data_IF_652356574939
#
_entry.id   IF_652356574939
#
_cell.length_a   1.000
_cell.length_b   1.000
_cell.length_c   1.000
_cell.angle_alpha   90.00
_cell.angle_beta   90.00
_cell.angle_gamma   90.00
#
_symmetry.space_group_name_H-M   'P 1'
#
loop_
_entity.id
_entity.type
_entity.pdbx_description
1 polymer ?
#
# COMPACT_ATOMS: atom_id res chain seq x y z
N UNK A 1 -8.01 51.41 11.26
CA UNK A 1 -8.76 51.44 9.60
C UNK A 1 -8.02 50.15 9.14
N UNK A 2 -8.62 49.09 9.28
CA UNK A 2 -7.97 48.19 8.12
C UNK A 2 -7.86 48.05 6.59
N UNK A 3 -7.37 48.36 5.92
CA UNK A 3 -7.62 48.88 4.23
C UNK A 3 -7.83 47.41 3.74
N UNK A 4 -9.11 46.84 3.44
CA UNK A 4 -9.12 45.94 2.44
C UNK A 4 -9.13 45.80 0.92
N UNK A 5 -7.82 46.45 0.28
CA UNK A 5 -7.41 46.68 -0.60
C UNK A 5 -6.89 45.15 -1.35
N UNK A 6 -7.86 43.75 -1.59
CA UNK A 6 -7.32 42.92 -2.47
C UNK A 6 -7.52 43.57 -3.81
N UNK A 7 -6.64 43.71 -4.27
CA UNK A 7 -6.46 43.87 -6.05
C UNK A 7 -6.20 42.95 -6.90
N UNK A 8 -7.11 42.81 -7.71
CA UNK A 8 -7.79 41.91 -8.67
C UNK A 8 -6.30 40.97 -9.27
N UNK A 9 -5.99 40.12 -9.19
CA UNK A 9 -5.00 39.03 -9.80
C UNK A 9 -5.84 38.76 -11.21
N UNK A 10 -4.66 38.91 -12.15
CA UNK A 10 -4.61 38.10 -13.24
C UNK A 10 -3.27 37.52 -13.64
N UNK A 11 -4.44 35.93 -13.31
CA UNK A 11 -3.53 34.55 -13.98
C UNK A 11 -2.91 34.71 -15.69
N UNK A 12 -2.14 34.15 -16.03
CA UNK A 12 -1.83 33.86 -17.15
C UNK A 12 -2.18 32.44 -17.76
N UNK A 13 -1.50 31.66 -19.05
CA UNK A 13 -1.84 30.72 -19.35
C UNK A 13 -1.10 29.81 -18.67
N UNK A 14 0.02 29.66 -17.29
CA UNK A 14 0.75 28.89 -16.82
C UNK A 14 1.82 28.28 -17.64
N UNK A 15 2.82 27.42 -17.03
CA UNK A 15 3.83 26.90 -17.24
C UNK A 15 3.90 25.51 -16.71
N UNK A 16 3.66 24.33 -17.77
CA UNK A 16 3.87 22.78 -17.34
C UNK A 16 5.31 22.56 -17.35
N UNK A 17 5.47 21.93 -16.10
CA UNK A 17 7.08 21.68 -15.49
C UNK A 17 7.23 20.56 -15.32
N UNK A 18 7.94 19.43 -15.79
CA UNK A 18 7.80 18.33 -15.71
C UNK A 18 9.31 17.75 -15.15
N UNK A 19 9.51 16.83 -14.10
CA UNK A 19 10.10 16.51 -13.47
C UNK A 19 10.86 15.00 -13.30
N UNK A 20 11.93 15.12 -13.81
CA UNK A 20 12.48 13.62 -13.99
C UNK A 20 13.46 13.17 -12.51
N UNK A 21 13.42 11.74 -13.25
CA UNK A 21 14.63 11.23 -12.06
C UNK A 21 15.75 11.67 -12.03
N UNK A 22 16.71 11.80 -10.81
CA UNK A 22 18.26 12.11 -10.79
C UNK A 22 18.29 10.98 -11.28
N UNK A 23 19.36 11.19 -12.00
CA UNK A 23 20.63 10.29 -12.45
C UNK A 23 21.08 8.90 -10.90
N UNK A 24 21.17 7.66 -11.46
CA UNK A 24 20.87 6.72 -10.14
C UNK A 24 21.49 5.17 -11.45
N UNK A 25 22.27 4.02 -10.98
CA UNK A 25 22.60 3.24 -11.07
C UNK A 25 21.30 2.48 -11.94
N UNK A 26 21.61 1.61 -12.57
CA UNK A 26 20.63 0.48 -13.56
C UNK A 26 20.44 -0.34 -12.72
N UNK A 27 18.18 -0.21 -12.27
CA UNK A 27 17.92 -1.44 -11.69
C UNK A 27 16.90 -1.85 -12.74
N UNK A 28 17.11 -3.24 -12.54
CA UNK A 28 16.51 -3.91 -12.99
C UNK A 28 15.06 -4.01 -12.94
N UNK A 29 13.87 -4.28 -13.91
CA UNK A 29 12.81 -4.09 -13.20
C UNK A 29 11.90 -5.81 -12.37
N UNK A 30 11.11 -5.41 -11.95
CA UNK A 30 10.32 -6.50 -11.79
C UNK A 30 8.97 -6.49 -12.58
N UNK A 31 8.45 -7.88 -12.89
CA UNK A 31 7.28 -7.84 -13.99
C UNK A 31 6.32 -8.58 -13.29
N UNK A 32 5.17 -8.41 -13.35
CA UNK A 32 3.97 -8.54 -13.20
C UNK A 32 3.08 -8.62 -13.85
N UNK A 33 2.32 -9.89 -14.16
CA UNK A 33 0.89 -9.96 -15.03
C UNK A 33 -0.33 -10.03 -14.39
N UNK A 34 -1.41 -9.03 -14.22
CA UNK A 34 -2.60 -8.91 -13.72
C UNK A 34 -3.41 -9.22 -14.94
N UNK A 35 -4.80 -10.28 -14.60
CA UNK A 35 -6.21 -10.34 -15.27
C UNK A 35 -7.36 -10.07 -15.26
N UNK A 36 -8.28 -9.79 -15.73
CA UNK A 36 -9.35 -9.33 -15.48
C UNK A 36 -10.74 -9.63 -16.11
N UNK A 37 -10.81 -10.66 -16.47
CA UNK A 37 -11.85 -11.19 -18.20
C UNK A 37 -11.00 -10.69 -19.29
N UNK A 38 -10.93 -10.03 -20.49
CA UNK A 38 -10.93 -10.02 -21.17
C UNK A 38 -9.31 -9.18 -21.32
N UNK A 39 -9.30 -8.35 -20.02
CA UNK A 39 -8.44 -7.28 -19.77
C UNK A 39 -7.06 -8.01 -19.07
N UNK A 40 -5.92 -7.57 -19.56
CA UNK A 40 -4.55 -7.88 -19.11
C UNK A 40 -3.59 -6.40 -18.92
N UNK A 41 -3.50 -6.57 -17.71
CA UNK A 41 -2.28 -5.70 -17.69
C UNK A 41 -0.76 -6.13 -17.14
N UNK A 42 -0.09 -5.70 -17.55
CA UNK A 42 1.44 -5.68 -17.39
C UNK A 42 2.55 -4.58 -16.16
N UNK A 43 2.60 -4.70 -15.23
CA UNK A 43 3.11 -4.02 -14.30
C UNK A 43 5.10 -4.45 -14.40
N UNK A 44 5.52 -3.26 -14.74
CA UNK A 44 7.00 -3.23 -14.18
C UNK A 44 6.95 -2.58 -13.31
N UNK A 45 7.70 -2.92 -12.11
CA UNK A 45 8.12 -2.20 -11.19
C UNK A 45 9.65 -1.79 -10.95
N UNK A 46 9.98 -0.30 -10.88
CA UNK A 46 10.93 0.08 -9.89
C UNK A 46 12.48 0.26 -10.71
N UNK A 47 12.20 0.07 -12.01
CA UNK A 47 14.13 -0.17 -13.07
C UNK A 47 13.96 1.32 -13.45
N UNK A 48 15.48 1.57 -13.71
CA UNK A 48 16.15 2.50 -14.30
C UNK A 48 17.33 2.25 -15.67
N UNK A 49 17.49 3.22 -16.53
CA UNK A 49 16.46 4.21 -16.95
C UNK A 49 14.95 3.81 -17.31
N UNK A 50 14.08 4.99 -17.99
CA UNK A 50 13.27 5.26 -18.33
C UNK A 50 12.76 4.72 -19.66
N UNK A 51 13.39 4.12 -20.70
CA UNK A 51 13.58 3.64 -21.43
C UNK A 51 13.18 2.44 -21.24
N UNK A 52 12.56 1.54 -22.09
CA UNK A 52 11.90 0.39 -21.61
C UNK A 52 10.84 0.25 -22.93
N UNK A 53 10.81 -1.13 -23.07
CA UNK A 53 9.98 -2.01 -24.26
C UNK A 53 9.05 -3.08 -23.80
N UNK A 54 7.30 -2.53 -23.21
CA UNK A 54 6.77 -4.00 -23.14
C UNK A 54 6.03 -4.19 -24.02
N UNK A 55 6.00 -5.37 -24.32
CA UNK A 55 5.17 -6.13 -25.12
C UNK A 55 4.07 -7.61 -24.50
N UNK A 56 3.60 -7.55 -24.78
CA UNK A 56 2.34 -8.77 -25.43
C UNK A 56 2.72 -9.83 -26.04
N UNK A 57 2.87 -10.94 -25.18
CA UNK A 57 2.70 -12.35 -26.59
C UNK A 57 1.80 -13.34 -26.27
N UNK A 58 0.65 -12.76 -27.53
CA UNK A 58 -0.33 -13.67 -27.56
C UNK A 58 -1.09 -14.34 -28.67
N UNK A 59 -2.18 -15.21 -29.11
CA UNK A 59 -2.42 -15.40 -30.45
C UNK A 59 -3.37 -14.55 -30.94
N UNK A 60 -4.23 -13.94 -30.24
CA UNK A 60 -5.42 -12.78 -31.07
C UNK A 60 -5.18 -11.56 -29.78
N UNK A 61 -5.08 -10.71 -30.32
CA UNK A 61 -5.08 -9.00 -29.51
C UNK A 61 -6.17 -8.27 -29.81
N UNK A 62 -6.80 -8.00 -29.12
CA UNK A 62 -8.29 -7.29 -29.87
C UNK A 62 -7.55 -5.67 -29.78
N UNK A 63 -7.34 -5.02 -28.29
CA UNK A 63 -6.75 -4.05 -28.31
C UNK A 63 -5.47 -3.66 -27.15
N UNK A 64 -4.59 -2.91 -27.98
CA UNK A 64 -3.31 -2.71 -27.09
C UNK A 64 -3.31 -0.91 -26.58
N UNK A 65 -3.15 -0.96 -25.53
CA UNK A 65 -2.48 0.66 -24.87
C UNK A 65 -1.13 0.95 -24.94
N UNK A 66 -0.75 2.15 -25.05
CA UNK A 66 0.51 2.75 -24.95
C UNK A 66 0.91 2.85 -23.38
N UNK A 67 1.45 2.02 -23.08
CA UNK A 67 2.28 2.31 -21.63
C UNK A 67 2.33 3.27 -21.01
N UNK A 68 1.40 3.52 -19.66
CA UNK A 68 1.61 4.56 -18.92
C UNK A 68 3.15 4.39 -18.16
N UNK A 69 4.13 5.14 -17.63
CA UNK A 69 5.33 5.35 -17.07
C UNK A 69 5.25 6.33 -16.30
N UNK A 70 5.43 5.85 -14.84
CA UNK A 70 5.57 7.14 -13.79
C UNK A 70 7.15 6.77 -12.75
N UNK A 71 7.29 8.09 -11.89
CA UNK A 71 8.53 7.99 -10.97
C UNK A 71 7.63 7.48 -9.96
N UNK A 72 8.39 6.08 -9.27
CA UNK A 72 7.80 5.74 -8.22
C UNK A 72 8.35 6.08 -7.11
N UNK A 73 7.79 6.03 -5.80
CA UNK A 73 8.47 6.77 -4.12
C UNK A 73 10.02 6.00 -4.05
N UNK A 74 10.32 4.96 -4.64
CA UNK A 74 11.80 4.88 -4.77
C UNK A 74 12.64 5.43 -5.47
N UNK A 75 12.34 6.62 -6.13
CA UNK A 75 12.65 7.72 -7.36
C UNK A 75 13.12 6.98 -8.37
N UNK A 76 12.81 5.62 -8.86
CA UNK A 76 13.27 4.71 -10.47
C UNK A 76 11.62 4.94 -10.97
N UNK A 77 11.78 4.39 -12.09
CA UNK A 77 10.32 4.25 -12.86
C UNK A 77 9.87 3.16 -12.56
N UNK A 78 8.17 3.24 -13.00
CA UNK A 78 7.40 2.32 -12.78
C UNK A 78 6.56 1.94 -14.05
N UNK A 79 6.08 1.40 -14.55
CA UNK A 79 4.49 1.12 -16.05
C UNK A 79 3.62 0.51 -15.86
N UNK A 80 3.17 0.78 -16.58
CA UNK A 80 2.22 0.02 -16.37
C UNK A 80 1.63 0.13 -17.94
N UNK A 81 1.37 -1.59 -18.89
CA UNK A 81 0.85 -1.67 -19.93
C UNK A 81 -0.14 -2.66 -20.16
N UNK A 82 -1.90 -1.72 -20.72
CA UNK A 82 -2.77 -2.47 -20.89
C UNK A 82 -3.16 -3.22 -22.16
N UNK A 83 -3.46 -3.99 -21.89
CA UNK A 83 -4.72 -4.62 -23.59
C UNK A 83 -5.67 -5.74 -22.86
N UNK A 84 -6.41 -5.89 -24.67
CA UNK A 84 -7.59 -6.46 -24.09
C UNK A 84 -7.40 -8.17 -24.95
N UNK A 85 -7.36 -8.88 -24.74
CA UNK A 85 -7.03 -10.37 -25.27
C UNK A 85 -8.21 -11.27 -25.61
N UNK A 86 -8.54 -12.25 -26.33
CA UNK A 86 -9.70 -12.80 -26.39
C UNK A 86 -9.35 -14.31 -25.40
N UNK A 87 -7.65 -14.61 -25.26
CA UNK A 87 -7.25 -15.87 -24.47
C UNK A 87 -6.59 -14.82 -23.30
N UNK A 88 -7.34 -14.46 -22.42
CA UNK A 88 -6.30 -13.54 -21.57
C UNK A 88 -5.56 -14.83 -20.96
N UNK A 89 -5.51 -15.74 -20.88
CA UNK A 89 -4.96 -17.36 -19.91
C UNK A 89 -3.23 -17.29 -20.70
N UNK A 90 -3.30 -16.97 -22.16
CA UNK A 90 -2.73 -17.54 -22.81
C UNK A 90 -1.42 -16.42 -23.04
N UNK A 91 -1.69 -15.18 -22.50
CA UNK A 91 -1.00 -14.08 -22.45
C UNK A 91 -0.30 -13.86 -21.81
N UNK A 92 1.26 -13.96 -22.16
CA UNK A 92 2.55 -13.79 -21.48
C UNK A 92 2.83 -12.22 -21.23
N UNK A 93 3.54 -11.79 -20.76
CA UNK A 93 4.05 -10.23 -20.61
C UNK A 93 5.70 -10.42 -21.33
N UNK A 94 6.01 -9.89 -22.36
CA UNK A 94 7.81 -9.67 -22.33
C UNK A 94 8.28 -7.73 -22.01
N UNK A 95 9.60 -7.96 -21.34
CA UNK A 95 9.54 -6.43 -20.78
C UNK A 95 10.70 -6.66 -21.42
N UNK A 96 11.61 -6.15 -22.13
CA UNK A 96 12.95 -5.76 -22.64
C UNK A 96 13.57 -4.20 -22.22
N UNK A 97 14.80 -4.28 -21.45
CA UNK A 97 15.40 -3.29 -20.70
C UNK A 97 16.97 -3.37 -20.91
N UNK A 98 17.32 -2.38 -20.77
CA UNK A 98 18.69 -2.59 -21.24
C UNK A 98 19.56 -3.63 -21.67
N UNK A 99 19.05 -3.80 -22.88
CA UNK A 99 19.27 -5.64 -23.57
C UNK A 99 18.77 -6.81 -22.96
N UNK A 100 18.88 -6.63 -21.83
CA UNK A 100 17.68 -7.97 -20.91
C UNK A 100 16.42 -8.17 -20.77
N UNK A 101 15.75 -9.01 -21.19
CA UNK A 101 14.56 -9.65 -21.24
C UNK A 101 13.91 -10.44 -19.71
N UNK A 102 13.11 -9.70 -19.86
CA UNK A 102 12.24 -10.23 -18.44
C UNK A 102 11.11 -10.65 -18.59
N UNK A 103 10.48 -11.76 -18.24
CA UNK A 103 9.20 -12.56 -18.33
C UNK A 103 9.07 -12.21 -17.11
N UNK A 104 7.02 -12.27 -17.01
CA UNK A 104 6.00 -11.72 -16.11
C UNK A 104 5.55 -12.92 -14.96
N UNK A 105 5.61 -12.81 -13.75
CA UNK A 105 5.43 -13.67 -12.70
C UNK A 105 3.55 -13.48 -12.81
N UNK A 106 2.91 -14.67 -12.55
CA UNK A 106 1.66 -15.07 -12.07
C UNK A 106 1.61 -14.22 -10.52
N UNK A 107 0.87 -12.79 -10.57
CA UNK A 107 0.39 -12.28 -9.36
C UNK A 107 -1.01 -13.01 -9.05
N UNK A 108 -0.92 -13.88 -8.03
CA UNK A 108 -1.82 -14.52 -7.18
C UNK A 108 -2.64 -13.49 -6.44
N UNK A 109 -3.91 -12.93 -7.16
CA UNK A 109 -4.87 -12.60 -6.09
C UNK A 109 -5.12 -13.48 -4.48
N UNK A 110 -4.64 -13.30 -3.69
CA UNK A 110 -5.22 -14.28 -2.43
C UNK A 110 -6.51 -14.02 -2.41
N UNK A 111 -7.71 -14.50 -3.64
CA UNK A 111 -8.97 -14.05 -3.04
C UNK A 111 -9.50 -15.33 -1.77
N UNK A 112 -9.90 -14.78 -0.39
CA UNK A 112 -10.09 -14.95 0.75
C UNK A 112 -11.63 -15.09 0.51
N UNK A 113 -12.30 -15.70 -0.49
CA UNK A 113 -13.54 -15.54 -0.63
C UNK A 113 -14.28 -16.45 0.53
N UNK A 114 -14.54 -15.72 1.73
CA UNK A 114 -15.84 -15.90 2.85
C UNK A 114 -16.61 -16.52 2.38
N UNK A 115 -16.20 -18.08 2.16
CA UNK A 115 -17.71 -18.83 2.24
C UNK A 115 -18.21 -18.97 3.34
N UNK A 116 -19.46 -18.03 3.76
CA UNK A 116 -20.36 -18.08 5.19
C UNK A 116 -21.17 -18.97 4.13
N UNK A 117 -21.03 -20.55 5.03
CA UNK A 117 -22.33 -20.94 4.59
C UNK A 117 -22.97 -21.87 6.30
N UNK A 118 -23.40 -21.68 6.38
CA UNK A 118 -24.41 -22.09 7.79
C UNK A 118 -24.46 -23.90 7.84
N UNK A 119 -23.77 -23.79 9.29
CA UNK A 119 -24.04 -25.13 10.08
C UNK A 119 -23.65 -25.53 11.33
N UNK A 120 -23.89 -26.16 11.94
CA UNK A 120 -23.27 -26.31 13.54
C UNK A 120 -23.02 -27.60 14.49
N UNK A 121 -22.49 -28.24 15.03
CA UNK A 121 -21.19 -28.07 15.91
C UNK A 121 -20.67 -29.13 15.48
N UNK A 122 -19.41 -29.64 15.90
CA UNK A 122 -17.91 -30.32 16.25
C UNK A 122 -17.76 -31.79 16.17
N UNK A 123 -17.04 -32.63 16.59
CA UNK A 123 -15.55 -32.28 17.28
C UNK A 123 -14.19 -32.72 16.65
N UNK A 124 -13.16 -32.52 17.00
CA UNK A 124 -11.53 -32.85 17.13
C UNK A 124 -11.33 -34.23 16.10
N UNK A 125 -10.05 -33.83 15.91
CA UNK A 125 -8.71 -34.42 15.98
C UNK A 125 -7.23 -33.68 15.88
N UNK A 126 -6.30 -33.64 16.73
CA UNK A 126 -4.77 -33.02 16.73
C UNK A 126 -4.44 -33.59 15.45
N UNK A 127 -3.36 -32.59 14.67
CA UNK A 127 -1.58 -32.61 15.19
C UNK A 127 -1.11 -31.63 14.62
N UNK A 128 -0.11 -30.81 15.48
CA UNK A 128 0.62 -29.65 14.74
C UNK A 128 2.00 -30.22 13.33
N UNK A 129 2.36 -29.06 12.46
CA UNK A 129 3.04 -28.96 12.33
C UNK A 129 3.35 -26.79 11.60
N UNK A 130 4.64 -26.74 12.89
CA UNK A 130 4.75 -25.61 12.90
C UNK A 130 5.66 -25.43 11.24
N UNK A 131 4.92 -24.36 10.80
CA UNK A 131 5.55 -23.64 10.03
C UNK A 131 5.39 -22.18 10.17
N UNK A 132 6.56 -21.14 10.79
CA UNK A 132 6.07 -19.87 11.43
C UNK A 132 6.37 -19.23 9.84
N UNK A 133 4.80 -18.67 9.91
CA UNK A 133 4.60 -17.47 9.01
C UNK A 133 5.80 -16.47 9.18
N UNK A 134 5.86 -15.99 7.90
CA UNK A 134 6.93 -15.08 8.07
C UNK A 134 5.63 -13.45 8.42
N UNK A 135 5.64 -12.91 9.20
CA UNK A 135 5.00 -12.00 9.40
C UNK A 135 5.11 -10.98 8.92
N UNK A 136 4.03 -10.40 7.91
CA UNK A 136 4.13 -9.41 6.99
C UNK A 136 3.89 -8.12 7.96
N UNK A 137 4.67 -7.48 8.56
CA UNK A 137 5.13 -6.17 8.47
C UNK A 137 3.91 -4.80 8.13
N UNK A 138 2.90 -4.15 8.44
CA UNK A 138 2.13 -3.09 7.90
C UNK A 138 3.81 -2.12 8.38
N UNK A 139 4.07 -1.27 7.42
CA UNK A 139 4.92 0.06 8.08
C UNK A 139 4.07 0.40 8.82
N UNK A 140 4.18 0.45 10.03
CA UNK A 140 4.03 1.33 11.38
C UNK A 140 4.59 2.60 10.96
N UNK A 141 3.90 3.64 10.19
CA UNK A 141 3.79 4.66 10.91
C UNK A 141 2.89 4.84 11.99
N UNK A 142 3.83 5.81 12.39
CA UNK A 142 3.45 6.08 13.62
C UNK A 142 2.37 6.87 13.65
N UNK A 143 1.16 7.23 13.21
CA UNK A 143 0.19 7.63 14.02
C UNK A 143 -0.62 6.65 14.88
N UNK A 144 -0.47 7.64 16.18
CA UNK A 144 -0.39 7.06 17.44
C UNK A 144 -1.97 7.11 17.68
N UNK A 145 -2.70 6.12 17.21
CA UNK A 145 -3.87 5.52 17.57
C UNK A 145 -4.21 4.63 18.71
N UNK A 146 -3.96 5.91 19.67
CA UNK A 146 -4.08 5.85 21.82
C UNK A 146 -5.60 5.58 21.21
N UNK A 147 -6.21 4.42 21.70
CA UNK A 147 -7.70 4.13 22.02
C UNK A 147 -8.12 5.29 23.12
N UNK A 148 -7.93 6.76 23.06
CA UNK A 148 -8.96 7.50 23.42
C UNK A 148 -9.82 6.89 25.47
N UNK A 149 -10.40 6.20 24.76
CA UNK A 149 -10.85 5.42 26.08
C UNK A 149 -10.16 4.56 26.98
N UNK A 150 -8.75 4.01 26.72
CA UNK A 150 -7.76 3.63 27.51
C UNK A 150 -6.80 4.90 27.89
N UNK A 151 -6.42 6.23 27.68
CA UNK A 151 -6.18 7.59 28.71
C UNK A 151 -7.23 7.72 29.72
N UNK A 152 -8.48 7.83 29.00
CA UNK A 152 -9.33 8.02 29.43
C UNK A 152 -9.37 7.80 31.29
N UNK A 153 -9.18 6.03 31.28
CA UNK A 153 -9.42 5.04 32.51
C UNK A 153 -7.99 5.07 32.75
N UNK A 154 -7.01 5.54 32.45
CA UNK A 154 -5.37 5.68 32.93
C UNK A 154 -5.72 6.95 33.93
N UNK A 155 -6.66 7.85 33.42
CA UNK A 155 -6.55 9.30 34.52
C UNK A 155 -7.12 9.04 35.22
N UNK A 156 -8.57 8.50 35.03
CA UNK A 156 -9.15 8.12 36.13
C UNK A 156 -8.48 7.29 37.14
N UNK A 157 -8.00 6.44 37.23
CA UNK A 157 -7.19 5.38 38.02
C UNK A 157 -6.33 6.53 38.80
N UNK A 158 -5.45 7.03 38.07
CA UNK A 158 -4.55 8.10 38.96
C UNK A 158 -5.11 8.96 39.78
N UNK A 159 -6.55 9.31 39.71
CA UNK A 159 -7.23 10.52 40.48
C UNK A 159 -7.41 9.63 41.23
N UNK A 160 -8.25 8.64 41.28
CA UNK A 160 -9.08 7.75 42.40
C UNK A 160 -7.74 7.54 43.69
N UNK A 161 -7.19 6.98 42.94
CA UNK A 161 -5.75 6.69 43.44
C UNK A 161 -5.03 8.09 44.67
N UNK A 162 -4.88 9.14 44.04
CA UNK A 162 -4.80 10.53 44.30
C UNK A 162 -5.64 10.84 45.86
N UNK A 163 -6.87 10.33 44.95
CA UNK A 163 -7.82 11.33 46.94
C UNK A 163 -7.71 9.93 47.60
N UNK A 164 -7.71 8.55 47.18
CA UNK A 164 -7.71 7.32 48.45
C UNK A 164 -6.02 8.16 49.02
N UNK A 165 -5.22 8.57 48.94
CA UNK A 165 -4.02 8.71 49.31
C UNK A 165 -3.96 9.57 50.46
N UNK A 166 -5.05 11.10 50.00
CA UNK A 166 -5.03 12.32 50.39
C UNK A 166 -6.06 11.92 51.65
N UNK A 167 -7.59 10.89 51.33
CA UNK A 167 -7.90 10.96 52.11
C UNK A 167 -7.66 10.04 53.50
N UNK A 168 -7.02 9.13 52.96
CA UNK A 168 -5.63 8.33 54.24
C UNK A 168 -4.95 9.38 54.91
N UNK A 169 -4.18 10.27 54.10
CA UNK A 169 -3.06 10.85 55.08
C UNK A 169 -4.40 11.87 55.66
N UNK A 170 -5.23 12.53 55.43
CA UNK A 170 -6.40 13.27 56.66
C UNK A 170 -6.97 13.10 57.40
N UNK A 171 -7.06 11.09 57.41
CA UNK A 171 -7.58 10.61 58.40
C UNK A 171 -6.41 10.20 59.82
N UNK A 172 -5.56 10.21 59.34
CA UNK A 172 -4.24 9.77 59.74
C UNK A 172 -3.58 10.85 60.83
N UNK A 173 -3.54 11.85 59.91
CA UNK A 173 -3.48 13.32 60.40
C UNK A 173 -4.34 13.55 61.68
N UNK A 174 -5.68 12.91 61.69
CA UNK A 174 -6.90 13.36 62.57
C UNK A 174 -6.69 12.59 63.79
N UNK A 175 -6.14 11.49 63.31
CA UNK A 175 -5.90 10.46 64.52
C UNK A 175 -4.01 10.39 65.47
N UNK A 176 -3.46 11.28 64.79
CA UNK A 176 -1.66 11.02 64.82
C UNK A 176 -2.15 12.15 65.64
N UNK A 177 -2.74 13.33 65.78
CA UNK A 177 -2.64 14.82 66.39
C UNK A 177 -4.08 15.22 66.79
#
# INVERSE_FOLDING_TARGET
MCSWDTRQMFFGAGIKLFVESRSQPVAKPSVFIMKNETNVACLVKDFYPKNIKISFESPKTIKEFEPAIVVSPSGKYSAVKLGQFEDPNSVTCLVQHENEKFNSTYFEKSQRRSKRSSGDPEPMKHENSNKTSEICHEPKVHAEKVNMLSLTVLGLRMLFAKSVAINFLLTAKLFLF
#
